data_IF_052881257344
#
_entry.id   IF_052881257344
#
_cell.length_a   1.000
_cell.length_b   1.000
_cell.length_c   1.000
_cell.angle_alpha   90.00
_cell.angle_beta   90.00
_cell.angle_gamma   90.00
#
_symmetry.space_group_name_H-M   'P 1'
#
loop_
_entity.id
_entity.type
_entity.pdbx_description
1 polymer ?
#
# COMPACT_ATOMS: atom_id res chain seq x y z
N UNK A 1 26.29 -20.19 -76.04
CA UNK A 1 24.79 -19.53 -75.86
C UNK A 1 24.08 -20.22 -74.51
N UNK A 2 24.09 -19.75 -73.16
CA UNK A 2 23.38 -20.08 -72.03
C UNK A 2 24.27 -20.90 -71.15
N UNK A 3 24.80 -19.86 -70.17
CA UNK A 3 25.42 -20.25 -68.98
C UNK A 3 24.33 -21.04 -68.33
N UNK A 4 23.97 -21.73 -66.80
CA UNK A 4 23.46 -21.68 -65.48
C UNK A 4 23.91 -21.94 -64.39
N UNK A 5 24.23 -20.91 -63.71
CA UNK A 5 24.58 -20.75 -62.22
C UNK A 5 23.52 -21.74 -61.27
N UNK A 6 23.58 -22.49 -60.48
CA UNK A 6 23.10 -22.85 -59.39
C UNK A 6 23.09 -21.91 -58.03
N UNK A 7 22.96 -21.45 -57.66
CA UNK A 7 22.84 -20.75 -56.16
C UNK A 7 21.98 -21.43 -55.28
N UNK A 8 22.31 -22.02 -54.22
CA UNK A 8 22.21 -22.49 -53.68
C UNK A 8 21.77 -21.55 -52.07
N UNK A 9 20.49 -20.91 -51.89
CA UNK A 9 20.05 -20.31 -50.71
C UNK A 9 20.15 -21.09 -49.84
N UNK A 10 21.04 -20.78 -48.10
CA UNK A 10 21.05 -21.15 -47.33
C UNK A 10 19.75 -20.44 -46.69
N UNK A 11 19.02 -21.27 -45.75
CA UNK A 11 17.77 -20.78 -45.05
C UNK A 11 18.49 -20.59 -43.53
N UNK A 12 18.60 -20.09 -43.35
CA UNK A 12 18.97 -19.25 -41.86
C UNK A 12 16.81 -19.56 -40.78
N UNK A 13 17.40 -20.81 -40.11
CA UNK A 13 16.24 -20.70 -39.37
C UNK A 13 16.80 -20.23 -38.12
N UNK A 14 15.86 -18.67 -38.02
CA UNK A 14 16.14 -17.59 -36.80
C UNK A 14 14.99 -18.57 -35.57
N UNK A 15 15.73 -18.74 -34.68
CA UNK A 15 14.82 -18.97 -33.87
C UNK A 15 14.72 -18.10 -32.79
N UNK A 16 13.49 -17.77 -32.83
CA UNK A 16 12.97 -17.13 -31.84
C UNK A 16 12.68 -17.38 -30.11
N UNK A 17 13.83 -16.72 -29.50
CA UNK A 17 13.99 -17.40 -28.23
C UNK A 17 12.93 -16.17 -27.53
N UNK A 18 11.42 -16.59 -27.38
CA UNK A 18 10.56 -15.91 -26.80
C UNK A 18 11.02 -15.50 -25.11
N UNK A 19 11.52 -14.43 -25.06
CA UNK A 19 11.91 -13.71 -23.71
C UNK A 19 10.37 -14.49 -23.31
N UNK A 20 10.84 -14.68 -21.22
CA UNK A 20 9.43 -14.73 -20.78
C UNK A 20 9.25 -13.29 -20.42
N UNK A 21 7.94 -12.52 -20.84
CA UNK A 21 7.49 -11.79 -20.59
C UNK A 21 7.74 -11.70 -19.05
N UNK A 22 7.90 -10.63 -18.36
CA UNK A 22 8.10 -10.41 -17.04
C UNK A 22 6.82 -10.07 -16.92
N UNK A 23 6.05 -11.14 -15.89
CA UNK A 23 4.51 -9.90 -15.56
C UNK A 23 4.73 -9.35 -14.65
N UNK A 24 4.23 -8.26 -15.34
CA UNK A 24 4.23 -7.15 -13.87
C UNK A 24 3.64 -7.70 -12.69
N UNK A 25 4.44 -7.48 -11.42
CA UNK A 25 3.52 -8.47 -10.50
C UNK A 25 2.85 -7.43 -9.89
N UNK A 26 1.83 -6.84 -10.70
CA UNK A 26 0.90 -6.04 -11.09
C UNK A 26 -0.38 -5.97 -11.81
N UNK A 27 -0.20 -6.81 -12.72
CA UNK A 27 -1.03 -7.04 -13.93
C UNK A 27 -2.24 -6.73 -14.19
N UNK A 28 -2.95 -7.17 -12.65
CA UNK A 28 -4.67 -7.34 -11.93
C UNK A 28 -4.34 -5.86 -11.18
N UNK A 29 -3.87 -5.10 -10.41
CA UNK A 29 -3.82 -3.75 -10.12
C UNK A 29 -4.31 -2.53 -10.65
N UNK A 30 -5.70 -2.13 -10.52
CA UNK A 30 -5.84 -0.86 -10.67
C UNK A 30 -5.88 0.34 -9.92
N UNK A 31 -4.92 1.40 -10.21
CA UNK A 31 -5.07 2.58 -9.23
C UNK A 31 -6.56 2.97 -9.24
N UNK A 32 -7.25 3.35 -8.29
CA UNK A 32 -8.74 3.92 -7.80
C UNK A 32 -8.76 5.43 -6.88
N UNK A 33 -7.53 5.56 -6.46
CA UNK A 33 -7.31 7.14 -5.71
C UNK A 33 -5.79 7.06 -5.40
N UNK A 34 -5.56 8.62 -5.88
CA UNK A 34 -4.29 9.26 -5.54
C UNK A 34 -4.05 10.68 -4.96
N UNK A 35 -3.53 10.14 -4.04
CA UNK A 35 -3.07 12.15 -2.79
C UNK A 35 -2.22 11.15 -1.87
N UNK A 36 -2.30 11.33 -0.48
CA UNK A 36 -1.17 11.79 0.61
C UNK A 36 -1.81 10.78 1.83
N UNK A 37 -1.26 9.98 2.36
CA UNK A 37 -1.43 9.20 3.53
C UNK A 37 -1.77 10.39 4.34
N UNK A 38 -2.97 10.32 5.17
CA UNK A 38 -3.09 10.79 6.78
C UNK A 38 -3.75 10.44 7.77
N UNK A 39 -3.47 10.77 9.01
CA UNK A 39 -4.02 10.57 10.15
C UNK A 39 -5.01 11.30 10.46
N UNK A 40 -5.76 10.97 11.38
CA UNK A 40 -7.38 11.99 12.42
C UNK A 40 -5.39 12.61 13.14
N UNK A 41 -5.98 14.21 13.31
CA UNK A 41 -5.15 15.37 14.15
C UNK A 41 -6.55 15.91 14.74
N UNK A 42 -5.91 16.41 15.99
CA UNK A 42 -6.74 17.43 17.03
C UNK A 42 -7.89 18.31 16.42
N UNK A 43 -9.02 18.40 16.42
CA UNK A 43 -10.27 19.18 15.89
C UNK A 43 -10.79 18.56 14.52
N UNK A 44 -10.28 17.20 14.06
CA UNK A 44 -11.03 16.50 12.92
C UNK A 44 -10.09 17.06 11.64
N UNK A 45 -9.17 17.53 11.58
CA UNK A 45 -8.20 17.70 10.43
C UNK A 45 -7.54 16.54 10.36
N UNK A 46 -7.12 16.38 9.01
CA UNK A 46 -6.40 15.68 8.41
C UNK A 46 -4.72 15.72 8.64
N UNK A 47 -3.72 15.29 9.08
CA UNK A 47 -2.03 15.45 8.84
C UNK A 47 -1.74 14.55 7.99
N UNK A 48 -0.93 14.79 7.27
CA UNK A 48 0.01 13.59 6.42
C UNK A 48 1.26 13.05 7.36
N UNK A 49 1.07 11.54 7.01
CA UNK A 49 2.43 10.64 7.16
C UNK A 49 3.81 11.43 6.27
N UNK A 50 4.58 10.82 7.02
CA UNK A 50 6.02 10.83 6.31
C UNK A 50 6.53 9.57 6.46
N UNK A 51 7.79 9.79 5.53
CA UNK A 51 8.66 8.91 5.60
C UNK A 51 9.81 8.92 6.34
N UNK A 52 10.41 8.24 7.14
CA UNK A 52 11.87 8.09 7.57
C UNK A 52 12.91 7.52 7.10
N UNK A 53 13.78 7.91 7.55
CA UNK A 53 15.15 7.56 6.88
C UNK A 53 15.31 6.29 6.60
N UNK A 54 14.17 4.99 7.17
CA UNK A 54 14.27 3.76 6.85
C UNK A 54 13.19 3.14 6.32
N UNK A 55 12.72 4.54 5.20
CA UNK A 55 11.77 3.85 4.53
C UNK A 55 10.44 3.46 5.39
N UNK A 56 10.43 3.73 6.54
CA UNK A 56 8.72 3.24 7.27
C UNK A 56 7.97 4.20 6.89
N UNK A 57 6.60 3.68 7.43
CA UNK A 57 5.73 5.30 7.70
C UNK A 57 5.84 5.69 8.96
N UNK A 58 5.65 7.10 8.87
CA UNK A 58 6.40 7.79 9.96
C UNK A 58 5.13 9.01 10.52
N UNK A 59 4.88 9.79 11.68
CA UNK A 59 4.30 10.79 11.60
C UNK A 59 5.03 11.66 12.51
N UNK A 60 4.96 12.84 12.29
CA UNK A 60 5.63 14.27 12.72
C UNK A 60 4.58 15.36 13.14
N UNK A 61 3.30 14.83 12.29
CA UNK A 61 2.80 16.13 12.74
C UNK A 61 2.68 17.05 12.06
N UNK A 62 3.78 17.52 11.23
CA UNK A 62 4.04 19.05 10.66
C UNK A 62 3.51 19.23 9.45
N UNK A 63 3.06 18.30 8.86
CA UNK A 63 3.14 18.11 6.83
C UNK A 63 4.05 18.65 6.37
N UNK A 64 5.14 18.30 6.62
CA UNK A 64 5.78 17.89 5.69
C UNK A 64 6.56 17.16 5.23
N UNK A 65 7.46 16.81 4.31
CA UNK A 65 7.68 15.55 3.16
C UNK A 65 6.08 14.70 3.32
N UNK A 66 5.05 14.68 2.69
CA UNK A 66 3.94 13.99 2.90
C UNK A 66 4.09 13.14 1.91
N UNK A 67 4.04 11.73 2.50
CA UNK A 67 4.02 10.56 1.89
C UNK A 67 2.18 10.22 0.70
N UNK A 68 3.18 10.17 -0.79
CA UNK A 68 1.94 10.15 -1.79
C UNK A 68 1.84 8.95 -2.11
N UNK A 69 0.86 8.78 -2.27
CA UNK A 69 0.56 7.22 -2.91
C UNK A 69 -0.36 7.38 -3.26
N UNK A 70 -0.66 5.69 -4.34
CA UNK A 70 -1.98 5.62 -5.00
C UNK A 70 -2.17 3.79 -4.19
N UNK A 71 -3.48 4.43 -4.05
CA UNK A 71 -4.45 2.99 -3.84
C UNK A 71 -4.79 2.18 -4.62
N UNK A 72 -4.06 0.90 -5.20
CA UNK A 72 -4.40 0.10 -5.97
C UNK A 72 -5.29 -0.84 -5.84
N UNK A 73 -6.24 -1.44 -6.41
CA UNK A 73 -7.34 -2.33 -6.07
C UNK A 73 -6.78 -3.76 -6.79
N UNK A 74 -6.87 -4.65 -6.22
CA UNK A 74 -5.93 -5.94 -6.81
C UNK A 74 -6.68 -7.29 -7.00
N UNK A 75 -7.39 -8.02 -7.86
CA UNK A 75 -8.22 -8.67 -8.01
C UNK A 75 -7.15 -10.09 -7.38
N UNK A 76 -6.22 -10.32 -7.23
CA UNK A 76 -5.72 -11.29 -6.81
C UNK A 76 -5.40 -11.45 -5.02
N UNK A 77 -6.31 -10.07 -4.63
CA UNK A 77 -5.87 -9.80 -3.13
C UNK A 77 -7.71 -10.03 -2.20
N UNK A 78 -8.04 -10.24 -3.22
CA UNK A 78 -9.65 -10.95 -2.91
C UNK A 78 -10.27 -12.11 -2.53
N UNK A 79 -9.59 -13.33 -2.76
CA UNK A 79 -9.64 -14.39 -2.13
C UNK A 79 -9.36 -14.23 -0.91
N UNK A 80 -10.19 -15.16 -0.70
CA UNK A 80 -10.40 -15.27 1.30
C UNK A 80 -10.44 -14.23 2.16
N UNK A 81 -11.31 -13.50 1.67
CA UNK A 81 -11.90 -12.29 2.44
C UNK A 81 -13.00 -12.62 3.35
N UNK A 82 -12.81 -11.80 4.84
CA UNK A 82 -14.39 -11.68 5.40
C UNK A 82 -14.78 -10.61 4.48
N UNK A 83 -16.14 -10.59 4.95
CA UNK A 83 -17.49 -10.04 4.55
C UNK A 83 -17.21 -8.87 5.01
N UNK A 84 -16.66 -7.83 4.06
CA UNK A 84 -16.44 -6.01 4.64
C UNK A 84 -16.89 -5.75 3.06
N UNK A 85 -17.54 -4.30 3.27
CA UNK A 85 -18.08 -3.93 1.91
C UNK A 85 -16.71 -3.23 1.01
N UNK A 86 -15.12 -3.33 1.71
CA UNK A 86 -14.28 -2.10 1.04
C UNK A 86 -13.45 -3.35 -0.23
N UNK A 87 -13.13 -2.60 -0.51
CA UNK A 87 -11.91 -3.00 -1.65
C UNK A 87 -10.37 -3.47 -1.62
N UNK A 88 -9.94 -4.58 -1.79
CA UNK A 88 -8.59 -5.29 -1.49
C UNK A 88 -7.90 -4.86 -2.31
N UNK A 89 -6.44 -4.65 -1.38
CA UNK A 89 -5.39 -3.66 -2.45
C UNK A 89 -3.89 -3.25 -2.08
N UNK A 90 -3.24 -2.52 -2.62
CA UNK A 90 -1.68 -2.36 -2.11
C UNK A 90 -1.65 -0.61 -1.83
N UNK A 91 -1.19 -0.47 -1.34
CA UNK A 91 -0.94 1.27 -0.90
C UNK A 91 0.71 1.25 -1.85
N UNK A 92 0.77 1.94 -2.94
CA UNK A 92 1.83 1.93 -3.70
C UNK A 92 2.23 3.53 -3.16
N UNK A 93 3.57 3.54 -3.68
CA UNK A 93 4.25 4.98 -2.82
C UNK A 93 5.45 4.99 -4.69
N UNK A 94 4.41 5.86 -5.43
CA UNK A 94 5.04 5.76 -6.77
C UNK A 94 6.82 6.89 -7.08
N UNK A 95 7.25 7.59 -6.09
CA UNK A 95 8.42 8.12 -6.01
C UNK A 95 9.28 7.08 -5.69
N UNK A 96 9.09 5.53 -5.39
CA UNK A 96 10.33 4.57 -4.71
C UNK A 96 9.62 3.34 -5.48
N UNK A 97 8.64 3.40 -6.42
CA UNK A 97 8.08 1.88 -7.11
C UNK A 97 7.60 1.11 -6.57
N UNK A 98 7.35 1.27 -5.14
CA UNK A 98 7.49 0.41 -3.61
C UNK A 98 6.10 0.68 -3.40
N UNK A 99 5.35 -0.45 -2.30
CA UNK A 99 4.59 -1.01 -1.86
C UNK A 99 4.53 -0.65 -0.19
N UNK A 100 3.92 -0.13 0.61
CA UNK A 100 3.95 0.04 2.22
C UNK A 100 3.40 -1.67 1.96
N UNK A 101 4.18 -2.43 3.65
CA UNK A 101 4.19 -3.65 3.57
C UNK A 101 4.34 -3.84 4.90
N UNK A 102 3.71 -4.65 5.98
CA UNK A 102 3.70 -5.21 6.93
C UNK A 102 5.02 -6.24 7.24
N UNK A 103 6.42 -5.51 8.19
CA UNK A 103 7.36 -6.34 8.02
C UNK A 103 8.08 -7.85 9.03
N UNK A 104 6.99 -7.98 10.18
CA UNK A 104 6.53 -8.95 10.87
C UNK A 104 4.94 -9.71 10.91
N UNK A 105 4.52 -9.62 9.38
CA UNK A 105 2.94 -10.14 9.26
C UNK A 105 2.81 -11.47 9.86
N UNK A 106 4.00 -12.35 9.94
CA UNK A 106 3.80 -13.86 10.43
C UNK A 106 3.36 -13.60 11.68
N UNK A 107 3.52 -12.38 12.88
CA UNK A 107 3.54 -12.26 14.01
C UNK A 107 2.04 -12.85 14.64
N UNK A 108 1.52 -13.31 15.28
CA UNK A 108 0.27 -13.78 15.69
C UNK A 108 -0.42 -12.63 16.36
N UNK A 109 0.61 -11.68 17.20
CA UNK A 109 0.00 -10.29 17.86
C UNK A 109 1.16 -9.48 17.77
N UNK A 110 0.40 -7.98 17.61
CA UNK A 110 1.20 -6.95 17.05
C UNK A 110 2.14 -6.45 18.65
N UNK A 111 2.76 -5.21 18.44
CA UNK A 111 2.39 -3.81 17.14
C UNK A 111 3.06 -4.64 15.85
N UNK A 112 2.67 -3.89 14.76
CA UNK A 112 2.86 -4.48 13.22
C UNK A 112 3.98 -3.10 13.06
N UNK A 113 4.74 -3.41 11.96
CA UNK A 113 5.91 -2.16 11.60
C UNK A 113 5.58 -2.08 10.14
N UNK A 114 5.04 -1.23 9.53
CA UNK A 114 5.57 -0.75 8.13
C UNK A 114 6.89 -0.19 7.79
N UNK A 115 6.91 -0.70 6.15
CA UNK A 115 7.87 -0.12 5.64
C UNK A 115 7.48 -0.35 4.19
N UNK A 116 8.42 0.45 3.44
CA UNK A 116 8.40 0.10 2.02
C UNK A 116 9.07 -1.13 1.29
N UNK A 117 8.40 -2.17 0.41
CA UNK A 117 9.23 -3.24 0.11
C UNK A 117 8.23 -3.23 -1.27
N UNK A 118 9.40 -3.91 -2.29
CA UNK A 118 8.82 -4.43 -3.93
C UNK A 118 7.59 -5.09 -3.91
N UNK A 119 6.89 -4.52 -4.41
CA UNK A 119 5.50 -4.64 -4.70
C UNK A 119 5.25 -6.04 -5.34
N UNK A 120 4.30 -6.42 -3.92
CA UNK A 120 3.81 -8.39 -4.74
C UNK A 120 2.48 -8.35 -4.41
N UNK A 121 1.71 -8.77 -5.73
CA UNK A 121 0.40 -8.79 -6.29
C UNK A 121 -0.12 -9.71 -4.98
N UNK A 122 0.08 -10.44 -4.68
CA UNK A 122 -0.12 -11.46 -3.57
C UNK A 122 0.41 -11.62 -2.10
N UNK A 123 0.94 -10.84 -1.65
CA UNK A 123 1.86 -10.70 -0.56
C UNK A 123 0.59 -9.85 0.54
N UNK A 124 0.28 -10.76 1.65
CA UNK A 124 -0.62 -10.50 2.72
C UNK A 124 0.06 -9.09 3.68
N UNK A 125 1.18 -9.30 3.58
CA UNK A 125 1.94 -8.03 4.23
C UNK A 125 1.24 -6.89 3.94
N UNK A 126 1.04 -6.51 2.22
CA UNK A 126 0.93 -5.41 1.26
C UNK A 126 -0.74 -5.65 1.25
N UNK A 127 -1.30 -6.25 2.00
CA UNK A 127 -2.99 -6.23 1.30
C UNK A 127 -3.19 -5.34 2.45
N UNK A 128 -3.86 -4.28 2.48
CA UNK A 128 -4.69 -3.24 2.51
C UNK A 128 -6.32 -2.94 2.37
N UNK A 129 -7.29 -2.84 2.90
CA UNK A 129 -8.68 -2.90 2.36
C UNK A 129 -9.22 -1.73 2.73
N UNK A 130 -9.76 -1.03 1.76
CA UNK A 130 -9.99 0.14 1.46
C UNK A 130 -11.77 0.56 1.50
N UNK A 131 -12.16 1.22 2.62
CA UNK A 131 -13.67 1.29 2.53
C UNK A 131 -14.17 2.50 2.20
N UNK A 132 -14.49 2.53 0.75
CA UNK A 132 -15.22 3.77 0.43
C UNK A 132 -16.13 4.18 0.70
N UNK A 133 -17.45 3.64 1.45
CA UNK A 133 -18.37 4.27 1.71
C UNK A 133 -18.47 4.81 3.23
N UNK A 134 -16.96 4.28 3.75
CA UNK A 134 -16.71 5.38 5.26
C UNK A 134 -15.24 5.94 5.29
N UNK A 135 -16.12 7.44 4.19
CA UNK A 135 -14.81 8.32 3.89
C UNK A 135 -13.29 7.58 3.45
N UNK A 136 -12.91 6.62 2.58
CA UNK A 136 -12.05 6.26 2.20
C UNK A 136 -10.82 5.91 2.84
N UNK A 137 -11.19 4.94 4.35
CA UNK A 137 -10.50 4.20 5.40
C UNK A 137 -9.74 3.17 5.06
N UNK A 138 -8.72 3.54 5.17
CA UNK A 138 -7.80 2.01 4.40
C UNK A 138 -7.08 1.30 5.86
N UNK A 139 -7.69 0.16 6.29
CA UNK A 139 -6.92 -0.77 7.32
C UNK A 139 -6.04 -1.83 6.65
N UNK A 140 -5.24 -2.23 7.78
CA UNK A 140 -4.65 -3.88 7.10
C UNK A 140 -5.54 -4.86 7.41
N UNK A 141 -5.12 -5.58 6.48
CA UNK A 141 -6.40 -6.75 6.49
C UNK A 141 -5.45 -7.98 6.91
N UNK A 142 -3.72 -8.04 6.83
CA UNK A 142 -3.19 -9.35 6.92
C UNK A 142 -3.31 -10.40 6.09
N UNK A 143 -3.41 -11.24 6.51
CA UNK A 143 -3.59 -12.94 6.41
C UNK A 143 -5.17 -13.54 6.50
N UNK A 144 -5.37 -14.04 5.86
CA UNK A 144 -6.75 -14.52 6.47
C UNK A 144 -7.19 -15.75 6.01
N UNK A 145 -7.87 -16.69 6.94
CA UNK A 145 -8.03 -18.18 6.05
C UNK A 145 -9.13 -18.36 5.22
N UNK A 146 -9.46 -19.85 4.61
CA UNK A 146 -10.55 -20.22 3.69
C UNK A 146 -11.57 -19.01 3.90
N UNK A 147 -12.25 -19.44 5.09
CA UNK A 147 -13.57 -18.54 6.07
C UNK A 147 -13.35 -16.79 5.97
N UNK A 148 -12.73 -16.41 5.67
CA UNK A 148 -12.02 -14.85 5.67
C UNK A 148 -11.79 -14.55 7.01
N UNK A 149 -11.88 -15.45 7.95
CA UNK A 149 -11.01 -14.68 9.51
C UNK A 149 -9.66 -14.57 9.37
N UNK A 150 -9.39 -12.79 9.36
CA UNK A 150 -8.17 -12.26 9.51
C UNK A 150 -7.33 -12.64 10.77
N UNK A 151 -5.96 -13.82 10.80
CA UNK A 151 -5.56 -14.27 11.15
C UNK A 151 -4.50 -13.31 12.60
N UNK A 152 -4.18 -12.14 12.10
CA UNK A 152 -2.95 -11.01 13.00
C UNK A 152 -4.24 -10.52 13.75
N UNK A 153 -3.43 -10.91 15.21
CA UNK A 153 -4.40 -10.07 16.46
C UNK A 153 -5.63 -10.69 16.97
N UNK A 154 -6.33 -11.28 15.88
CA UNK A 154 -7.48 -12.46 15.97
C UNK A 154 -9.02 -11.40 16.15
N UNK A 155 -8.59 -10.14 15.67
CA UNK A 155 -9.52 -8.72 15.67
C UNK A 155 -9.58 -8.19 14.32
N UNK A 156 -9.80 -8.85 13.56
CA UNK A 156 -10.25 -8.28 11.95
C UNK A 156 -9.35 -7.14 11.75
N UNK A 157 -9.92 -5.72 11.10
CA UNK A 157 -8.87 -5.21 10.13
C UNK A 157 -8.24 -4.27 11.43
N UNK A 158 -7.30 -4.20 11.23
CA UNK A 158 -6.12 -3.22 11.77
C UNK A 158 -5.90 -1.77 11.46
N UNK A 159 -5.37 -1.00 12.41
CA UNK A 159 -5.40 0.39 12.28
C UNK A 159 -4.06 0.69 12.61
N UNK A 160 -3.42 2.52 12.45
CA UNK A 160 -2.32 2.97 13.36
C UNK A 160 -2.96 3.43 15.44
N UNK A 161 -1.97 3.01 15.63
CA UNK A 161 -1.61 3.24 17.74
C UNK A 161 -2.61 4.91 17.25
N UNK A 162 -3.54 5.00 18.43
CA UNK A 162 -3.60 6.44 18.50
C UNK A 162 -4.30 6.54 19.85
N UNK A 163 -4.01 8.13 20.75
CA UNK A 163 -4.69 8.43 21.19
C UNK A 163 -6.60 8.32 21.09
N UNK A 164 -7.27 9.01 22.26
CA UNK A 164 -8.86 8.87 22.29
C UNK A 164 -9.30 10.37 20.89
N UNK A 165 -8.41 10.76 20.69
CA UNK A 165 -8.87 11.40 19.91
C UNK A 165 -8.51 11.35 18.04
N UNK A 166 -7.83 10.19 18.21
CA UNK A 166 -7.52 9.60 17.08
C UNK A 166 -5.89 9.77 16.32
N UNK A 167 -5.13 10.76 17.40
CA UNK A 167 -3.98 11.39 16.78
C UNK A 167 -2.70 10.29 17.27
N UNK A 168 -1.78 10.16 16.13
CA UNK A 168 -1.18 8.49 16.47
C UNK A 168 0.06 8.99 17.40
N UNK A 169 -0.50 7.89 18.27
CA UNK A 169 0.90 7.90 19.49
C UNK A 169 2.00 7.02 18.89
N UNK A 170 2.87 8.03 18.78
CA UNK A 170 4.05 7.31 18.45
C UNK A 170 5.23 7.05 19.68
N UNK A 171 5.41 6.03 19.44
CA UNK A 171 6.54 4.85 20.91
C UNK A 171 7.78 4.79 20.38
N UNK A 172 8.09 4.80 18.97
CA UNK A 172 9.18 4.51 18.29
C UNK A 172 10.05 5.61 18.53
N UNK A 173 11.23 5.31 18.30
CA UNK A 173 12.56 6.41 18.32
C UNK A 173 12.52 6.76 17.01
N UNK A 174 12.33 6.35 15.85
CA UNK A 174 12.44 6.69 14.41
C UNK A 174 10.62 7.38 13.98
N UNK A 175 10.10 7.56 14.81
CA UNK A 175 8.83 7.78 14.61
C UNK A 175 7.41 7.18 14.05
N UNK A 176 8.64 5.82 13.67
CA UNK A 176 7.32 4.92 12.99
C UNK A 176 5.94 5.00 13.67
N UNK A 177 4.93 4.57 12.63
CA UNK A 177 3.81 4.38 13.48
C UNK A 177 3.58 2.57 13.47
N UNK A 178 3.01 2.57 14.57
CA UNK A 178 2.62 0.90 14.92
C UNK A 178 0.89 0.58 14.47
N UNK A 179 0.58 -0.13 13.83
CA UNK A 179 -0.20 -1.00 13.25
C UNK A 179 -0.89 -2.19 14.19
N UNK A 180 -2.14 -1.81 14.79
CA UNK A 180 -2.92 -2.40 16.05
C UNK A 180 -3.82 -3.34 16.03
N UNK A 181 -4.83 -3.68 16.95
CA UNK A 181 -6.04 -4.13 17.23
C UNK A 181 -7.20 -3.07 17.51
N UNK A 182 -8.14 -2.24 17.06
CA UNK A 182 -8.87 -1.60 17.51
C UNK A 182 -8.40 -0.06 17.31
N UNK A 183 -7.00 0.39 16.33
CA UNK A 183 -6.20 1.32 15.80
C UNK A 183 -7.30 2.15 15.09
N UNK A 184 -6.97 3.71 14.52
CA UNK A 184 -7.65 4.34 13.83
C UNK A 184 -7.25 3.85 12.11
N UNK A 185 -7.81 4.20 11.90
CA UNK A 185 -7.67 3.55 9.99
C UNK A 185 -7.07 4.85 8.98
N UNK A 186 -6.05 4.64 8.26
CA UNK A 186 -5.52 5.21 7.49
C UNK A 186 -6.25 6.21 6.49
N UNK A 187 -5.92 7.25 6.79
CA UNK A 187 -7.07 7.73 5.59
C UNK A 187 -6.55 8.54 3.95
N UNK A 188 -6.57 8.61 2.96
CA UNK A 188 -6.38 9.50 1.97
C UNK A 188 -7.11 10.94 1.72
N UNK A 189 -5.69 11.99 1.60
CA UNK A 189 -6.13 13.29 1.38
C UNK A 189 -5.66 13.55 0.21
N UNK A 190 -6.66 14.43 -0.45
CA UNK A 190 -6.34 15.12 -2.25
C UNK A 190 -5.12 16.18 -1.80
N UNK A 191 -5.41 16.76 -0.17
CA UNK A 191 -3.84 17.90 -0.06
C UNK A 191 -3.34 17.68 0.97
N UNK A 192 -2.40 18.30 0.85
CA UNK A 192 -0.87 17.44 1.99
C UNK A 192 -1.02 19.10 2.76
N UNK A 193 -2.10 18.93 3.48
CA UNK A 193 -2.63 19.79 4.98
C UNK A 193 -1.00 20.02 5.92
N UNK A 194 -0.52 21.58 5.68
CA UNK A 194 0.58 21.89 7.15
C UNK A 194 -0.26 22.71 8.22
N UNK A 195 0.63 22.35 9.09
CA UNK A 195 0.03 23.34 9.91
C UNK A 195 -0.03 24.59 9.96
N UNK A 196 0.35 25.54 9.22
CA UNK A 196 0.56 26.77 8.62
C UNK A 196 -0.49 26.93 8.11
N UNK A 197 -1.77 26.38 7.65
CA UNK A 197 -2.82 26.57 6.80
C UNK A 197 -4.00 27.10 7.48
N UNK A 198 -4.22 26.94 8.99
CA UNK A 198 -5.26 27.10 10.34
C UNK A 198 -5.73 28.16 10.14
N UNK A 199 -4.71 29.17 9.52
CA UNK A 199 -4.79 30.85 9.74
C UNK A 199 -5.45 31.54 8.63
N UNK A 200 -5.98 30.84 7.98
CA UNK A 200 -6.52 31.89 6.98
C UNK A 200 -8.02 31.21 6.67
N UNK A 201 -8.80 31.86 7.44
CA UNK A 201 -10.23 32.31 7.27
C UNK A 201 -11.32 33.20 8.17
N UNK A 202 -10.81 34.17 8.74
CA UNK A 202 -12.16 35.58 9.06
C UNK A 202 -12.34 35.95 8.10
#
# INVERSE_FOLDING_TARGET
MLSVNIIVASLIAGIATADPVAMSPRADCSTIFSGYLAANATGNVLKTFTENAENQVAYLGDGKNPIQVDFQECESLESGEPVNSGKSGVIYVPLYAKCISITNQENAAGPYYTSLADCAARDYAQRWNLDEANSNVIRWAGDSDEEGTILQGGCGLLGYASDDTGVPTITDSNSQINIVCGGTPLRLSSTAQRCSDIFIST
#
